data_IF_371510613415
#
_entry.id   IF_371510613415
#
_cell.length_a   1.000
_cell.length_b   1.000
_cell.length_c   1.000
_cell.angle_alpha   90.00
_cell.angle_beta   90.00
_cell.angle_gamma   90.00
#
_symmetry.space_group_name_H-M   'P 1'
#
loop_
_entity.id
_entity.type
_entity.pdbx_description
1 polymer ?
#
# COMPACT_ATOMS: atom_id res chain seq x y z
N UNK A 1 -15.12 0.84 -16.67
CA UNK A 1 -14.34 1.65 -17.06
C UNK A 1 -13.98 2.61 -16.00
N UNK A 2 -15.36 3.12 -15.39
CA UNK A 2 -14.77 3.72 -13.68
C UNK A 2 -13.71 4.09 -13.42
N UNK A 3 -13.27 2.82 -12.48
CA UNK A 3 -12.30 2.36 -11.91
C UNK A 3 -10.99 2.97 -12.89
N UNK A 4 -11.22 2.16 -13.84
CA UNK A 4 -9.98 2.88 -14.84
C UNK A 4 -9.53 4.32 -15.01
N UNK A 5 -10.78 4.90 -14.98
CA UNK A 5 -10.65 6.75 -14.82
C UNK A 5 -10.25 6.96 -13.88
N UNK A 6 -10.82 6.72 -12.68
CA UNK A 6 -9.88 6.63 -11.17
C UNK A 6 -8.61 6.68 -10.76
N UNK A 7 -8.19 5.24 -11.51
CA UNK A 7 -6.91 4.81 -11.16
C UNK A 7 -6.07 5.62 -12.75
N UNK A 8 -6.47 6.24 -13.48
CA UNK A 8 -5.95 7.11 -14.08
C UNK A 8 -5.71 8.42 -13.79
N UNK A 9 -6.65 9.43 -13.17
CA UNK A 9 -7.01 10.61 -12.25
C UNK A 9 -5.83 10.47 -11.41
N UNK A 10 -5.96 9.34 -10.30
CA UNK A 10 -4.94 8.96 -9.07
C UNK A 10 -3.40 8.98 -9.55
N UNK A 11 -2.90 8.19 -11.05
CA UNK A 11 -1.81 8.92 -11.24
C UNK A 11 -1.58 9.77 -11.43
N UNK A 12 -2.47 10.60 -12.00
CA UNK A 12 -1.41 12.20 -12.00
C UNK A 12 -1.00 12.69 -11.21
N UNK A 13 -2.17 12.27 -9.82
CA UNK A 13 -1.79 13.25 -8.50
C UNK A 13 -0.33 12.68 -7.94
N UNK A 14 0.36 11.01 -8.02
CA UNK A 14 1.32 11.17 -7.59
C UNK A 14 2.00 11.45 -8.71
N UNK A 15 1.70 11.45 -9.67
CA UNK A 15 3.23 12.28 -10.90
C UNK A 15 3.95 13.89 -10.20
N UNK A 16 2.26 14.43 -10.03
CA UNK A 16 2.66 15.24 -9.18
C UNK A 16 3.42 15.71 -8.11
N UNK A 17 2.71 14.79 -7.74
CA UNK A 17 3.73 14.94 -6.05
C UNK A 17 5.62 14.42 -5.91
N UNK A 18 5.47 13.56 -6.91
CA UNK A 18 6.99 13.34 -7.33
C UNK A 18 7.71 14.15 -7.70
N UNK A 19 6.96 14.94 -8.65
CA UNK A 19 7.39 16.27 -9.17
C UNK A 19 8.12 17.26 -8.39
N UNK A 20 7.27 17.22 -7.23
CA UNK A 20 7.37 18.24 -6.03
C UNK A 20 7.59 18.04 -4.55
N UNK A 21 7.93 16.39 -4.62
CA UNK A 21 9.13 16.30 -3.35
C UNK A 21 10.32 16.89 -3.13
N UNK A 22 11.19 18.10 -4.23
CA UNK A 22 11.80 18.83 -3.68
C UNK A 22 11.94 19.49 -3.35
N UNK A 23 10.22 20.34 -3.49
CA UNK A 23 9.66 21.61 -2.44
C UNK A 23 9.47 21.01 -1.17
N UNK A 24 9.12 19.70 -1.48
CA UNK A 24 8.22 19.32 0.09
C UNK A 24 9.15 19.27 1.18
N UNK A 25 10.45 18.68 0.81
CA UNK A 25 11.40 18.78 1.64
C UNK A 25 12.16 20.01 2.11
N UNK A 26 12.00 21.20 1.13
CA UNK A 26 12.91 22.26 1.57
C UNK A 26 11.92 23.07 2.01
N UNK A 27 11.02 23.25 1.90
CA UNK A 27 9.76 24.11 2.87
C UNK A 27 9.36 23.48 4.22
N UNK A 28 9.73 22.87 4.50
CA UNK A 28 8.76 22.82 5.76
C UNK A 28 7.41 22.03 5.79
N UNK A 29 6.95 21.07 6.80
CA UNK A 29 5.84 20.58 6.91
C UNK A 29 5.22 19.95 5.48
N UNK A 30 6.32 18.96 4.98
CA UNK A 30 6.48 18.25 3.82
C UNK A 30 5.38 17.52 3.79
N UNK A 31 4.58 16.43 4.52
CA UNK A 31 3.30 16.05 4.34
C UNK A 31 2.32 16.51 4.27
N UNK A 32 2.13 18.24 4.82
CA UNK A 32 0.87 18.37 4.64
C UNK A 32 1.53 19.15 2.83
N UNK A 33 2.27 19.56 2.22
CA UNK A 33 2.67 20.39 1.07
C UNK A 33 2.28 19.04 -0.06
N UNK A 34 2.82 17.54 0.21
CA UNK A 34 2.32 16.89 -0.61
C UNK A 34 0.82 15.97 -0.74
N UNK A 35 0.08 16.44 0.34
CA UNK A 35 -1.37 16.52 0.43
C UNK A 35 -2.32 16.94 -0.11
N UNK A 36 -1.95 18.40 -0.25
CA UNK A 36 -2.10 20.01 -0.67
C UNK A 36 -1.90 19.88 -2.43
N UNK A 37 -0.56 19.07 -2.69
CA UNK A 37 -0.55 18.98 -4.02
C UNK A 37 -1.63 17.57 -4.86
N UNK A 38 -1.20 16.29 -4.18
CA UNK A 38 -2.19 15.30 -4.52
C UNK A 38 -3.51 16.10 -5.03
N UNK A 39 -4.09 16.78 -3.56
CA UNK A 39 -5.27 17.26 -3.76
C UNK A 39 -6.01 18.28 -4.87
N UNK A 40 -5.16 19.04 -5.35
CA UNK A 40 -5.31 19.95 -6.35
C UNK A 40 -5.21 19.15 -7.62
N UNK A 41 -4.79 18.27 -7.60
CA UNK A 41 -4.56 17.23 -9.16
C UNK A 41 -5.92 16.40 -8.81
N UNK A 42 -6.39 15.88 -7.79
CA UNK A 42 -7.70 14.98 -7.38
C UNK A 42 -8.41 15.94 -8.21
N UNK A 43 -8.72 17.48 -7.28
CA UNK A 43 -9.29 18.20 -7.76
C UNK A 43 -10.01 18.52 -9.24
N UNK A 44 -8.63 18.80 -10.14
CA UNK A 44 -8.56 18.80 -11.22
C UNK A 44 -9.00 17.86 -12.14
N UNK A 45 -9.02 16.89 -11.92
CA UNK A 45 -8.95 15.49 -12.52
C UNK A 45 -10.13 14.53 -12.26
N UNK A 46 -11.13 15.45 -11.06
CA UNK A 46 -12.31 14.36 -10.75
C UNK A 46 -13.11 15.61 -9.78
N UNK A 47 -13.79 14.84 -8.95
CA UNK A 47 -14.62 15.29 -7.68
C UNK A 47 -13.58 16.16 -6.66
N UNK A 48 -12.65 15.29 -6.48
CA UNK A 48 -11.74 15.42 -5.55
C UNK A 48 -11.18 14.02 -5.11
N UNK A 49 -10.44 14.36 -3.47
CA UNK A 49 -10.18 13.06 -3.03
C UNK A 49 -11.40 11.90 -2.72
N UNK A 50 -11.17 10.62 -2.89
CA UNK A 50 -11.92 9.69 -2.74
C UNK A 50 -12.18 9.58 -0.68
N UNK A 51 -10.74 10.02 -0.05
CA UNK A 51 -10.91 9.67 1.13
C UNK A 51 -9.73 10.51 1.60
N UNK A 52 -9.12 10.62 3.05
CA UNK A 52 -8.35 11.75 3.71
C UNK A 52 -7.12 10.72 3.24
N UNK A 53 -6.13 11.67 2.29
CA UNK A 53 -4.86 11.09 1.93
C UNK A 53 -4.27 10.73 3.00
N UNK A 54 -2.83 9.43 2.93
CA UNK A 54 -2.04 9.27 3.81
C UNK A 54 -0.95 9.42 3.34
N UNK A 55 -0.13 10.78 3.87
CA UNK A 55 1.27 11.06 3.64
C UNK A 55 1.99 11.14 4.16
N UNK A 56 2.61 10.06 4.56
CA UNK A 56 3.61 9.76 5.91
C UNK A 56 5.32 9.66 5.35
N UNK A 57 5.59 10.20 5.96
CA UNK A 57 7.24 10.14 5.91
C UNK A 57 8.33 9.67 7.13
N UNK A 58 8.82 8.64 7.11
CA UNK A 58 9.64 8.41 8.12
C UNK A 58 9.07 7.05 8.98
N UNK A 59 8.76 7.54 9.99
CA UNK A 59 8.46 6.65 11.51
C UNK A 59 6.89 6.67 11.33
N UNK A 60 5.80 8.11 10.79
CA UNK A 60 4.79 8.19 10.50
C UNK A 60 4.08 7.28 10.11
N UNK A 61 5.14 6.57 8.43
CA UNK A 61 4.35 5.24 7.62
C UNK A 61 4.21 4.03 8.38
N UNK A 62 4.73 4.03 10.13
CA UNK A 62 4.16 2.74 10.80
C UNK A 62 2.71 3.34 11.64
N UNK A 63 2.15 4.35 11.42
CA UNK A 63 0.39 4.24 11.72
C UNK A 63 -0.17 4.68 10.56
N UNK A 64 -1.14 3.54 10.33
CA UNK A 64 -1.75 2.95 9.37
C UNK A 64 -2.50 3.84 8.65
N UNK A 65 -2.97 5.04 9.70
CA UNK A 65 -4.11 5.93 8.87
C UNK A 65 -3.87 6.99 9.60
N UNK A 66 -2.66 7.60 8.79
CA UNK A 66 -1.52 9.15 9.49
C UNK A 66 -2.07 9.91 8.34
N UNK A 67 -3.28 10.54 9.16
CA UNK A 67 -4.36 11.13 7.78
C UNK A 67 -3.72 12.90 8.41
N UNK A 68 -3.20 12.92 9.61
CA UNK A 68 -2.97 13.95 10.06
C UNK A 68 -2.08 14.74 9.24
N UNK A 69 -1.00 14.40 8.39
CA UNK A 69 0.11 15.02 7.87
C UNK A 69 0.51 16.17 8.47
N UNK A 70 0.88 16.02 9.49
CA UNK A 70 1.79 17.14 10.27
C UNK A 70 3.29 17.47 10.23
N UNK A 71 3.52 16.15 10.11
CA UNK A 71 5.59 15.56 9.57
C UNK A 71 6.08 16.60 8.83
N UNK A 72 7.56 16.67 8.42
CA UNK A 72 8.27 17.18 7.98
C UNK A 72 8.89 15.93 6.69
N UNK A 73 8.88 16.28 5.16
CA UNK A 73 9.66 15.19 4.67
C UNK A 73 11.09 15.59 4.56
N UNK A 74 12.17 14.61 5.05
CA UNK A 74 13.30 14.19 5.49
C UNK A 74 14.04 13.78 3.63
N UNK A 75 15.33 13.98 3.66
CA UNK A 75 16.40 13.16 2.75
C UNK A 75 16.54 12.09 3.14
N UNK A 76 16.52 11.38 2.39
CA UNK A 76 16.69 9.96 3.02
C UNK A 76 15.49 8.84 3.58
N UNK A 77 14.22 9.46 4.34
CA UNK A 77 13.12 8.89 4.53
C UNK A 77 12.39 8.56 3.38
N UNK A 78 11.63 7.38 3.84
CA UNK A 78 10.76 6.75 2.87
C UNK A 78 9.44 7.79 3.14
N UNK A 79 8.28 8.15 2.12
CA UNK A 79 7.32 8.57 2.33
C UNK A 79 6.07 7.65 1.29
N UNK A 80 5.57 7.29 2.15
CA UNK A 80 4.21 6.16 1.97
C UNK A 80 3.05 7.04 1.85
N UNK A 81 2.54 7.36 0.44
CA UNK A 81 2.02 7.91 -0.02
C UNK A 81 0.73 6.84 -0.59
N UNK A 82 -0.80 7.25 0.08
CA UNK A 82 -1.81 6.47 -0.06
C UNK A 82 -3.17 7.43 -0.36
N UNK A 83 -3.66 7.38 -1.67
CA UNK A 83 -4.60 8.52 -1.72
C UNK A 83 -5.31 8.06 -2.89
N UNK A 84 -6.40 8.32 -3.30
CA UNK A 84 -7.33 7.93 -4.61
C UNK A 84 -7.97 9.11 -4.91
N UNK A 85 -8.46 9.21 -6.17
CA UNK A 85 -9.01 10.21 -6.87
C UNK A 85 -10.74 9.53 -7.05
N UNK A 86 -11.49 10.07 -6.13
CA UNK A 86 -13.05 9.83 -6.67
C UNK A 86 -13.24 10.95 -8.30
N UNK A 87 -13.93 10.21 -9.18
CA UNK A 87 -13.84 11.05 -10.42
C UNK A 87 -15.71 10.96 -10.36
N UNK A 88 -16.28 11.78 -11.57
CA UNK A 88 -17.74 11.71 -12.04
C UNK A 88 -18.76 11.23 -11.81
N UNK A 89 -18.13 9.49 -11.94
CA UNK A 89 -19.02 9.24 -11.43
C UNK A 89 -19.08 8.35 -10.37
N UNK A 90 -18.36 9.03 -9.29
CA UNK A 90 -18.44 8.50 -8.27
C UNK A 90 -17.55 7.24 -7.63
N UNK A 91 -17.17 6.82 -8.71
CA UNK A 91 -15.88 5.66 -8.29
C UNK A 91 -14.75 6.71 -7.66
N UNK A 92 -13.99 5.77 -6.64
CA UNK A 92 -12.59 6.06 -6.25
C UNK A 92 -12.02 5.10 -6.83
N UNK A 93 -10.60 5.60 -6.57
CA UNK A 93 -9.45 4.48 -6.44
C UNK A 93 -8.46 4.18 -5.00
N UNK A 94 -7.96 3.49 -4.99
CA UNK A 94 -7.22 3.15 -3.72
C UNK A 94 -5.34 2.78 -3.99
N UNK A 95 -5.04 3.67 -3.84
CA UNK A 95 -3.32 2.95 -4.12
C UNK A 95 -2.35 4.08 -3.47
N UNK A 96 -1.67 2.77 -2.75
CA UNK A 96 -0.53 3.17 -1.81
C UNK A 96 1.01 3.15 -2.64
N UNK A 97 1.58 3.75 -2.50
CA UNK A 97 3.18 3.70 -3.26
C UNK A 97 4.11 3.93 -1.98
N UNK A 98 5.41 3.68 -1.64
CA UNK A 98 6.08 3.83 -0.76
C UNK A 98 7.77 4.35 -1.69
N UNK A 99 7.89 5.88 -1.62
CA UNK A 99 8.59 6.46 -2.43
C UNK A 99 9.67 6.62 -1.24
N UNK A 100 11.35 6.47 -2.12
CA UNK A 100 12.36 6.83 -1.57
C UNK A 100 12.43 8.24 -1.44
N UNK A 101 12.27 9.01 -1.03
CA UNK A 101 12.24 10.85 -0.92
C UNK A 101 13.70 11.47 -1.73
N UNK A 102 14.88 10.98 -2.16
CA UNK A 102 16.08 10.98 -2.65
C UNK A 102 16.08 10.06 -3.89
N UNK A 103 14.52 9.64 -4.20
CA UNK A 103 15.23 8.57 -5.41
C UNK A 103 15.62 7.38 -5.13
N UNK A 104 16.13 7.13 -3.90
CA UNK A 104 16.91 5.71 -4.23
C UNK A 104 16.47 5.01 -3.03
N UNK A 105 16.40 3.73 -2.29
CA UNK A 105 16.37 3.19 -1.42
C UNK A 105 17.71 2.50 -1.04
N UNK A 106 17.75 2.62 0.20
CA UNK A 106 18.83 2.40 0.83
C UNK A 106 18.60 0.89 1.29
N UNK A 107 19.92 -0.24 1.29
CA UNK A 107 19.80 -1.55 1.60
C UNK A 107 18.86 -1.84 2.60
N UNK A 108 17.97 -1.62 3.18
CA UNK A 108 17.79 -1.95 4.28
C UNK A 108 16.12 -1.36 3.79
N UNK A 109 16.09 -0.49 3.22
CA UNK A 109 13.98 -0.05 2.80
C UNK A 109 14.27 -0.47 1.75
N UNK A 110 15.17 -1.20 0.82
CA UNK A 110 14.82 -2.12 -0.19
C UNK A 110 14.64 -3.38 0.46
N UNK A 111 15.10 -4.21 1.08
CA UNK A 111 14.57 -5.36 1.88
C UNK A 111 13.59 -5.57 2.50
N UNK A 112 13.27 -4.01 2.59
CA UNK A 112 11.39 -4.41 3.41
C UNK A 112 10.90 -4.21 2.68
N UNK A 113 11.47 -3.33 1.44
CA UNK A 113 10.14 -3.31 0.33
C UNK A 113 9.81 -4.19 -0.99
N UNK A 114 10.83 -5.45 -1.32
CA UNK A 114 10.76 -6.49 -2.01
C UNK A 114 10.22 -7.35 -0.88
N UNK A 115 10.23 -7.51 -0.26
CA UNK A 115 9.42 -8.02 1.10
C UNK A 115 7.97 -7.99 0.48
N UNK A 116 7.41 -6.58 0.73
CA UNK A 116 5.91 -6.11 0.79
C UNK A 116 5.59 -6.36 -1.09
N UNK A 117 6.75 -5.96 -1.44
CA UNK A 117 6.15 -6.24 -3.18
C UNK A 117 5.76 -8.08 -3.26
N UNK A 118 6.71 -9.11 -2.84
CA UNK A 118 6.67 -10.25 -3.38
C UNK A 118 5.30 -10.29 -2.23
N UNK A 119 5.38 -10.41 -1.33
CA UNK A 119 3.66 -10.61 -0.46
C UNK A 119 2.27 -9.70 -1.45
N UNK A 120 2.50 -8.62 -1.81
CA UNK A 120 1.77 -8.37 -2.55
C UNK A 120 1.55 -9.09 -4.22
N UNK A 121 2.49 -9.60 -4.65
CA UNK A 121 2.50 -10.43 -6.06
C UNK A 121 1.58 -11.98 -5.68
N UNK A 122 2.01 -12.26 -4.32
CA UNK A 122 1.34 -13.52 -4.12
C UNK A 122 -0.34 -13.09 -3.64
N UNK A 123 -0.35 -12.09 -3.12
CA UNK A 123 -2.16 -11.59 -2.55
C UNK A 123 -2.59 -11.62 -3.81
N UNK A 124 -1.98 -10.99 -5.33
CA UNK A 124 -2.79 -10.79 -6.76
C UNK A 124 -3.05 -11.75 -7.27
N UNK A 125 -2.07 -13.00 -6.84
CA UNK A 125 -2.09 -14.29 -7.99
C UNK A 125 -3.56 -15.30 -7.11
N UNK A 126 -3.67 -15.07 -5.78
CA UNK A 126 -4.81 -15.43 -5.25
C UNK A 126 -5.93 -14.92 -5.61
N UNK A 127 -6.25 -13.96 -6.31
CA UNK A 127 -7.33 -13.12 -6.56
C UNK A 127 -7.27 -13.85 -8.18
N UNK A 128 -9.25 -14.60 -7.91
CA UNK A 128 -9.32 -15.13 -9.23
C UNK A 128 -10.94 -15.84 -8.51
N UNK A 129 -11.56 -16.42 -9.88
CA UNK A 129 -13.14 -16.87 -9.61
C UNK A 129 -12.59 -18.25 -8.67
N UNK A 130 -13.69 -18.30 -7.61
CA UNK A 130 -13.78 -19.34 -6.76
C UNK A 130 -12.78 -19.84 -5.51
N UNK A 131 -11.64 -18.76 -5.96
CA UNK A 131 -11.06 -18.38 -4.21
C UNK A 131 -11.97 -17.86 -3.49
N UNK A 132 -11.58 -17.73 -2.15
CA UNK A 132 -12.32 -16.83 -1.10
C UNK A 132 -11.56 -15.61 -1.03
N UNK A 133 -12.06 -14.62 -0.52
CA UNK A 133 -12.05 -12.88 -0.14
C UNK A 133 -10.17 -13.39 0.92
N UNK A 134 -10.71 -14.20 1.73
CA UNK A 134 -9.67 -14.05 2.60
C UNK A 134 -8.53 -15.51 2.35
N UNK A 135 -8.28 -15.54 1.14
CA UNK A 135 -7.34 -16.34 0.29
C UNK A 135 -6.25 -15.51 -0.11
N UNK A 136 -6.33 -14.14 -0.19
CA UNK A 136 -6.13 -13.04 -0.85
C UNK A 136 -4.70 -12.62 0.44
N UNK A 137 -5.38 -12.32 1.74
CA UNK A 137 -4.68 -12.23 2.52
C UNK A 137 -4.04 -13.59 3.36
N UNK A 138 -4.51 -14.49 2.98
CA UNK A 138 -3.78 -15.83 3.47
C UNK A 138 -2.21 -16.06 2.44
N UNK A 139 -2.25 -15.47 1.60
CA UNK A 139 -1.45 -15.96 0.42
C UNK A 139 -0.23 -14.55 0.52
N UNK A 140 -0.82 -13.57 1.11
CA UNK A 140 0.73 -12.42 1.32
C UNK A 140 1.01 -12.72 2.57
N UNK A 141 0.17 -13.13 3.40
CA UNK A 141 1.30 -13.16 5.38
C UNK A 141 1.74 -14.56 5.05
N UNK A 142 1.18 -15.78 4.21
CA UNK A 142 2.59 -16.62 3.93
C UNK A 142 3.98 -15.73 3.68
N UNK A 143 4.09 -15.26 2.92
CA UNK A 143 5.28 -14.57 1.87
C UNK A 143 6.07 -13.82 3.13
N UNK A 144 4.86 -12.60 4.09
CA UNK A 144 5.39 -12.25 5.42
C UNK A 144 5.96 -12.64 6.14
N UNK A 145 5.84 -13.71 6.67
CA UNK A 145 5.51 -14.65 7.79
C UNK A 145 7.53 -15.38 7.32
N UNK A 146 7.03 -15.87 5.95
CA UNK A 146 8.67 -16.46 5.51
C UNK A 146 9.66 -15.60 5.57
N UNK A 147 9.36 -14.04 4.96
CA UNK A 147 10.35 -13.10 5.90
C UNK A 147 10.69 -13.05 7.07
N UNK A 148 9.76 -12.89 7.86
CA UNK A 148 9.65 -12.43 9.16
C UNK A 148 10.94 -13.54 10.12
N UNK A 149 10.51 -15.03 9.63
CA UNK A 149 11.56 -16.41 9.88
C UNK A 149 12.75 -15.78 9.49
N UNK A 150 13.20 -15.81 8.03
CA UNK A 150 14.51 -15.35 7.45
C UNK A 150 15.01 -14.29 8.04
N UNK A 151 13.97 -13.18 8.81
CA UNK A 151 15.13 -11.91 9.26
C UNK A 151 15.08 -12.43 10.86
N UNK A 152 14.90 -13.71 11.52
CA UNK A 152 14.79 -14.16 13.08
C UNK A 152 13.72 -13.33 13.64
N UNK A 153 12.75 -12.96 13.14
CA UNK A 153 12.36 -11.74 13.75
C UNK A 153 10.75 -12.64 14.28
N UNK A 154 10.48 -13.99 13.97
CA UNK A 154 9.76 -14.53 14.82
C UNK A 154 10.32 -15.31 16.09
N UNK A 155 9.50 -15.64 16.99
CA UNK A 155 9.96 -15.80 18.24
C UNK A 155 10.71 -17.93 18.21
N UNK A 156 11.64 -17.58 19.14
CA UNK A 156 12.24 -18.60 19.21
C UNK A 156 11.67 -20.56 19.34
N UNK A 157 11.92 -21.06 18.04
CA UNK A 157 11.17 -21.97 17.96
C UNK A 157 10.05 -22.00 17.29
N UNK A 158 9.27 -21.20 16.90
CA UNK A 158 7.93 -20.47 16.07
C UNK A 158 8.39 -21.10 14.48
N UNK A 159 7.57 -21.77 13.95
CA UNK A 159 7.90 -21.87 12.58
C UNK A 159 7.24 -20.75 11.88
N UNK A 160 7.23 -20.76 10.52
CA UNK A 160 6.16 -20.01 9.52
C UNK A 160 4.72 -20.42 9.84
N UNK A 161 4.37 -22.35 9.68
CA UNK A 161 3.36 -22.78 10.64
C UNK A 161 2.93 -22.38 10.98
N UNK A 162 3.68 -22.41 12.39
CA UNK A 162 2.65 -21.84 14.03
C UNK A 162 2.72 -20.15 13.28
N UNK A 163 3.14 -19.46 12.29
CA UNK A 163 2.70 -18.00 12.55
C UNK A 163 1.62 -17.74 11.94
N UNK A 164 1.13 -18.73 10.83
CA UNK A 164 -0.24 -18.77 10.33
C UNK A 164 -1.16 -19.29 11.06
N UNK A 165 -1.21 -20.02 11.84
CA UNK A 165 -2.16 -20.82 12.93
C UNK A 165 -3.23 -19.24 13.11
N UNK A 166 -4.33 -19.18 12.62
CA UNK A 166 -5.49 -18.22 12.69
C UNK A 166 -5.60 -18.28 14.32
N UNK A 167 -5.37 -19.38 15.10
CA UNK A 167 -6.36 -19.01 17.04
C UNK A 167 -5.24 -18.93 17.79
N UNK A 168 -4.29 -19.40 17.26
CA UNK A 168 -3.31 -19.63 18.13
C UNK A 168 -1.40 -18.82 17.49
N UNK A 169 -1.36 -18.70 16.69
CA UNK A 169 -0.41 -18.02 16.20
C UNK A 169 -0.22 -16.44 15.69
N UNK A 170 -0.51 -16.46 14.81
CA UNK A 170 -0.18 -14.91 13.90
C UNK A 170 0.71 -13.47 14.42
N UNK A 171 1.99 -14.23 14.32
CA UNK A 171 3.22 -13.76 15.10
C UNK A 171 3.16 -12.65 14.48
N UNK A 172 2.82 -12.70 12.49
CA UNK A 172 2.90 -11.58 11.91
C UNK A 172 2.54 -10.58 12.33
N UNK A 173 1.77 -10.34 13.05
CA UNK A 173 0.63 -9.34 13.54
C UNK A 173 1.59 -8.10 14.00
N UNK A 174 3.01 -8.30 14.53
CA UNK A 174 3.90 -7.40 15.20
C UNK A 174 4.23 -6.29 13.93
N UNK A 175 4.34 -6.68 13.11
CA UNK A 175 4.79 -6.31 12.04
C UNK A 175 3.94 -5.95 10.90
N UNK A 176 2.81 -6.29 10.53
CA UNK A 176 1.87 -6.28 9.50
C UNK A 176 0.73 -6.46 10.18
N UNK A 177 -0.31 -5.27 10.61
CA UNK A 177 -1.37 -4.81 11.39
C UNK A 177 -2.10 -4.92 11.27
N UNK A 178 -2.85 -5.21 9.67
CA UNK A 178 -4.13 -4.90 8.94
C UNK A 178 -4.34 -5.93 7.87
N UNK A 179 -5.41 -6.23 7.46
CA UNK A 179 -5.91 -6.88 6.14
C UNK A 179 -5.28 -6.22 5.27
N UNK A 180 -5.42 -7.51 4.10
CA UNK A 180 -4.41 -7.13 2.99
C UNK A 180 -5.30 -6.68 1.79
N UNK A 181 -6.58 -6.65 2.20
CA UNK A 181 -7.76 -6.39 0.78
C UNK A 181 -8.85 -6.01 1.73
N UNK A 182 -10.10 -5.21 0.78
CA UNK A 182 -11.61 -4.94 1.00
C UNK A 182 -11.89 -4.64 -0.44
N UNK A 183 -13.06 -4.48 -0.66
CA UNK A 183 -13.90 -4.35 -1.69
C UNK A 183 -14.10 -2.85 -2.19
N UNK A 184 -13.69 -2.42 -3.16
CA UNK A 184 -13.46 -0.92 -3.61
C UNK A 184 -14.88 -0.41 -4.67
N UNK A 185 -15.35 0.18 -4.61
CA UNK A 185 -16.21 0.92 -5.68
C UNK A 185 -16.75 2.38 -5.46
N UNK A 186 -17.77 2.47 -5.11
CA UNK A 186 -18.48 4.50 -4.69
C UNK A 186 -17.21 4.60 -3.48
N UNK A 187 -17.43 3.86 -2.60
CA UNK A 187 -16.84 4.24 -0.84
C UNK A 187 -15.34 3.04 -1.38
N UNK A 188 -14.71 4.10 -0.66
CA UNK A 188 -12.81 3.51 -0.52
C UNK A 188 -12.93 1.89 0.22
N UNK A 189 -14.16 1.74 1.52
CA UNK A 189 -14.44 0.85 1.70
C UNK A 189 -15.58 0.45 1.59
N UNK A 190 -16.07 0.01 0.66
CA UNK A 190 -17.23 -0.56 -0.61
C UNK A 190 -18.22 -1.65 0.25
N UNK A 191 -19.35 -1.21 0.62
CA UNK A 191 -20.36 -1.44 1.72
C UNK A 191 -20.84 -3.33 0.90
N UNK A 192 -20.93 -4.15 2.05
CA UNK A 192 -21.50 -5.16 1.91
C UNK A 192 -22.58 -5.71 2.84
N UNK A 193 -23.45 -6.44 2.30
CA UNK A 193 -24.41 -6.71 2.84
C UNK A 193 -24.51 -7.98 3.86
N UNK A 194 -23.40 -8.13 4.20
CA UNK A 194 -22.77 -9.11 5.29
C UNK A 194 -22.41 -9.22 6.45
N UNK A 195 -22.32 -10.32 6.96
CA UNK A 195 -21.37 -10.22 8.16
C UNK A 195 -19.99 -10.67 8.39
N UNK A 196 -19.13 -10.31 9.09
CA UNK A 196 -17.67 -10.08 8.71
C UNK A 196 -17.36 -12.04 8.12
N UNK A 197 -17.43 -13.01 8.82
CA UNK A 197 -17.49 -13.74 8.31
C UNK A 197 -18.22 -14.43 6.77
N UNK A 198 -19.27 -14.07 6.93
CA UNK A 198 -19.54 -13.92 5.53
C UNK A 198 -19.01 -13.44 4.31
N UNK A 199 -18.32 -12.30 4.15
CA UNK A 199 -17.17 -11.24 3.77
C UNK A 199 -16.36 -12.19 3.65
N UNK A 200 -15.31 -12.46 4.64
CA UNK A 200 -14.46 -13.09 4.58
C UNK A 200 -14.42 -14.56 3.83
N UNK A 201 -15.25 -15.23 4.27
CA UNK A 201 -15.32 -17.01 3.23
C UNK A 201 -16.30 -16.72 1.95
N UNK A 202 -16.52 -15.17 1.66
CA UNK A 202 -17.20 -14.99 0.05
C UNK A 202 -16.21 -15.86 -1.25
N UNK A 203 -16.66 -16.42 -1.95
CA UNK A 203 -16.32 -16.35 -3.19
C UNK A 203 -15.87 -15.45 -3.87
N UNK A 204 -14.78 -14.99 -4.28
CA UNK A 204 -14.59 -14.53 -5.40
C UNK A 204 -15.24 -14.47 -6.67
N UNK A 205 -15.98 -13.35 -7.44
CA UNK A 205 -17.05 -13.65 -8.76
C UNK A 205 -16.55 -12.59 -9.51
N UNK A 206 -16.08 -12.68 -11.07
CA UNK A 206 -16.30 -11.97 -11.99
C UNK A 206 -17.01 -10.43 -12.21
N UNK A 207 -16.27 -9.38 -11.95
CA UNK A 207 -16.88 -7.82 -12.11
C UNK A 207 -16.49 -7.49 -10.29
N UNK A 208 -16.00 -7.91 -9.85
CA UNK A 208 -15.63 -7.36 -7.78
C UNK A 208 -14.33 -6.53 -8.72
N UNK A 209 -14.24 -5.83 -7.55
CA UNK A 209 -12.82 -4.64 -7.75
C UNK A 209 -12.96 -4.83 -6.63
N UNK A 210 -11.30 -5.12 -6.05
CA UNK A 210 -11.12 -5.00 -4.29
C UNK A 210 -9.42 -4.52 -4.63
N UNK A 211 -8.63 -4.16 -3.44
CA UNK A 211 -7.22 -3.82 -3.36
C UNK A 211 -6.99 -5.34 -2.84
N UNK A 212 -4.95 -5.06 -3.13
CA UNK A 212 -4.30 -5.89 -2.59
C UNK A 212 -3.26 -4.97 -1.91
N UNK A 213 -2.82 -4.99 -0.85
CA UNK A 213 -2.42 -4.08 0.23
C UNK A 213 -1.53 -3.94 1.65
N UNK A 214 -0.58 -5.07 1.39
CA UNK A 214 0.75 -5.71 2.59
C UNK A 214 1.23 -4.48 2.48
N UNK A 215 1.76 -4.36 4.26
CA UNK A 215 2.10 -3.88 4.12
C UNK A 215 3.25 -4.34 5.34
N UNK A 216 5.04 -3.73 6.18
CA UNK A 216 5.18 -4.05 6.72
C UNK A 216 5.86 -3.01 7.63
N UNK A 217 5.89 -2.79 8.88
CA UNK A 217 5.64 -1.26 10.09
C UNK A 217 6.40 -1.63 11.27
N UNK A 218 7.98 -0.92 10.89
CA UNK A 218 8.92 -1.30 11.56
C UNK A 218 9.26 0.35 12.61
N UNK A 219 8.75 0.15 13.25
CA UNK A 219 8.42 1.80 14.38
C UNK A 219 10.17 1.82 15.03
N UNK A 220 10.22 2.97 15.16
CA UNK A 220 11.47 3.75 15.66
C UNK A 220 12.08 3.05 16.53
N UNK A 221 11.29 3.02 17.74
CA UNK A 221 11.02 2.46 19.09
C UNK A 221 10.79 1.15 19.60
N UNK A 222 10.54 0.71 18.29
CA UNK A 222 10.65 -1.36 18.35
C UNK A 222 11.69 -1.95 18.45
N UNK A 223 12.15 -1.50 19.91
CA UNK A 223 13.85 -2.72 19.99
C UNK A 223 13.53 -4.49 19.44
N UNK A 224 12.25 -4.82 19.16
CA UNK A 224 12.55 -6.31 19.10
C UNK A 224 13.20 -6.03 17.58
N UNK A 225 12.76 -5.04 16.63
CA UNK A 225 13.17 -4.97 14.65
C UNK A 225 14.75 -4.59 15.23
N UNK A 226 15.03 -5.22 13.79
CA UNK A 226 16.73 -4.73 14.00
C UNK A 226 16.70 -3.34 13.60
N UNK A 227 17.90 -2.53 14.14
CA UNK A 227 18.37 -1.43 14.12
C UNK A 227 17.85 -1.01 12.97
N UNK A 228 18.50 -1.58 11.75
CA UNK A 228 18.32 -1.07 10.29
C UNK A 228 17.33 -0.98 9.81
N UNK A 229 16.10 -2.02 10.15
CA UNK A 229 14.37 -1.25 9.90
C UNK A 229 13.63 -0.34 10.68
N UNK A 230 14.34 0.15 11.81
CA UNK A 230 13.60 0.78 12.76
C UNK A 230 12.93 2.33 11.91
N UNK A 231 12.02 2.87 11.87
CA UNK A 231 11.26 4.10 11.83
C UNK A 231 11.12 3.40 10.23
N UNK A 232 11.12 2.64 9.13
CA UNK A 232 10.66 2.65 8.12
C UNK A 232 9.47 1.42 8.18
N UNK A 233 8.47 2.42 7.54
CA UNK A 233 6.77 1.44 6.62
C UNK A 233 6.86 1.67 5.02
N UNK A 234 6.03 0.15 4.91
CA UNK A 234 6.59 0.41 3.71
C UNK A 234 4.78 -0.53 3.50
N UNK A 235 3.98 0.04 2.58
CA UNK A 235 2.92 -0.56 2.09
C UNK A 235 2.74 0.01 0.23
N UNK A 236 2.44 -1.45 -0.55
CA UNK A 236 2.15 -1.49 -2.10
C UNK A 236 1.13 -1.61 -1.79
N UNK A 237 -0.14 -1.11 -2.70
CA UNK A 237 -1.32 -1.30 -2.72
C UNK A 237 -1.83 -0.82 -4.21
N UNK A 238 -2.34 -1.82 -4.54
CA UNK A 238 -3.16 -1.88 -6.05
C UNK A 238 -4.53 -2.27 -6.32
N UNK A 239 -5.47 -1.69 -6.98
CA UNK A 239 -7.03 -1.87 -7.42
C UNK A 239 -7.20 -3.27 -8.21
N UNK A 240 -7.96 -4.21 -7.87
CA UNK A 240 -7.26 -5.68 -8.83
C UNK A 240 -8.76 -5.42 -9.04
N UNK A 241 -8.81 -6.03 -10.69
CA UNK A 241 -10.82 -6.52 -10.91
C UNK A 241 -10.79 -8.07 -11.20
N UNK A 242 -11.21 -8.84 -10.39
CA UNK A 242 -11.50 -10.05 -11.04
C UNK A 242 -12.08 -10.08 -12.22
N UNK A 243 -11.49 -11.29 -12.91
CA UNK A 243 -11.90 -11.07 -14.42
C UNK A 243 -12.92 -12.99 -14.36
N UNK A 244 -13.27 -13.22 -15.60
CA UNK A 244 -13.57 -14.53 -15.88
C UNK A 244 -12.53 -15.62 -15.51
N UNK A 245 -11.58 -15.53 -15.73
CA UNK A 245 -11.04 -16.80 -15.73
C UNK A 245 -9.25 -16.15 -14.52
N UNK A 246 -9.18 -15.40 -14.18
CA UNK A 246 -8.61 -14.93 -13.22
C UNK A 246 -8.41 -13.34 -12.58
N UNK A 247 -7.36 -12.57 -12.73
CA UNK A 247 -7.50 -11.15 -12.18
C UNK A 247 -7.12 -10.17 -13.82
N UNK A 248 -7.19 -9.03 -13.17
CA UNK A 248 -6.64 -7.44 -14.13
C UNK A 248 -6.43 -6.62 -12.40
N UNK A 249 -4.87 -6.54 -13.05
CA UNK A 249 -4.48 -5.13 -11.90
C UNK A 249 -4.82 -4.08 -12.91
N UNK A 250 -5.61 -2.93 -12.48
CA UNK A 250 -5.76 -2.03 -12.97
C UNK A 250 -4.77 -0.66 -13.05
N UNK A 251 -4.43 -0.85 -11.40
CA UNK A 251 -3.19 0.16 -11.40
C UNK A 251 -1.67 -0.54 -11.92
N UNK A 252 -1.92 -1.45 -12.89
CA UNK A 252 -0.59 -2.02 -13.45
C UNK A 252 0.51 -1.33 -14.39
N UNK A 253 -0.44 0.41 -14.17
CA UNK A 253 0.57 1.30 -14.88
C UNK A 253 1.27 2.06 -14.04
N UNK A 254 0.70 2.06 -13.02
CA UNK A 254 1.87 2.83 -11.81
C UNK A 254 2.79 1.96 -11.37
N UNK A 255 4.10 2.43 -11.46
CA UNK A 255 5.47 1.50 -10.57
C UNK A 255 5.38 0.74 -9.61
N UNK A 256 5.88 -0.18 -9.29
CA UNK A 256 5.85 -1.30 -8.33
C UNK A 256 7.08 -1.58 -7.65
N UNK A 257 7.78 -2.87 -8.93
CA UNK A 257 9.14 -2.65 -8.08
C UNK A 257 10.32 -1.90 -7.61
N UNK A 258 10.87 -2.09 -6.45
CA UNK A 258 11.88 -0.77 -6.40
C UNK A 258 12.71 -0.26 -7.67
N UNK A 259 13.17 -0.69 -8.70
CA UNK A 259 14.18 -0.59 -9.54
C UNK A 259 12.98 0.16 -10.49
N UNK A 260 11.54 0.08 -10.27
CA UNK A 260 10.64 0.71 -11.49
C UNK A 260 10.30 2.26 -10.57
N UNK A 261 10.13 2.15 -9.12
CA UNK A 261 9.99 3.36 -8.54
C UNK A 261 10.95 4.14 -8.84
N UNK A 262 12.61 3.47 -8.46
CA UNK A 262 13.57 4.72 -8.70
C UNK A 262 13.72 5.59 -10.12
N UNK A 263 13.62 4.16 -11.13
CA UNK A 263 13.11 5.13 -12.61
C UNK A 263 11.79 6.27 -12.30
N UNK A 264 10.66 5.92 -12.21
CA UNK A 264 9.91 6.85 -12.30
C UNK A 264 10.15 8.07 -11.61
N UNK A 265 10.66 8.30 -10.18
CA UNK A 265 11.15 9.35 -9.58
C UNK A 265 11.75 10.17 -10.71
N UNK A 266 13.18 9.52 -11.27
CA UNK A 266 14.53 10.08 -12.10
C UNK A 266 13.17 10.64 -13.11
N UNK A 267 12.38 9.86 -13.99
CA UNK A 267 11.92 10.45 -15.00
C UNK A 267 10.84 11.47 -15.03
N UNK A 268 10.36 11.38 -13.40
CA UNK A 268 9.35 12.37 -13.29
C UNK A 268 9.79 13.71 -13.17
N UNK A 269 11.13 13.84 -12.30
CA UNK A 269 11.14 14.79 -11.84
C UNK A 269 12.44 15.39 -13.01
N UNK A 270 12.80 14.87 -13.83
CA UNK A 270 13.60 15.26 -15.12
C UNK A 270 12.63 16.16 -16.16
N UNK A 271 11.56 15.91 -15.89
CA UNK A 271 10.89 16.76 -16.77
C UNK A 271 9.96 18.06 -17.01
#
# INVERSE_FOLDING_TARGET
>A
QAMRDAVAATKVGFEAVIADLPRAVAGGRGERWVEGVFGLHARHEGNGIGYDSICASGDHANTLHWIKNTGDIRDGDLLLLDAGVEVDSLYTADITRTLPVNGTFTDAQREIYDAVYAAQQAGIAAVKPGNKFSDIHAAAIRVIAEHLHAWGLLPEGVSVEDTLDTEHGQYHRRWMVHGTSHHLGIDVHDCALATRVEYMDAELAPGMVLTVEPGLYFKADDLKAPERFRGNGVRIEDDVLVTADGCENLSAGMPRTADDVEEWIREVQSR
#
